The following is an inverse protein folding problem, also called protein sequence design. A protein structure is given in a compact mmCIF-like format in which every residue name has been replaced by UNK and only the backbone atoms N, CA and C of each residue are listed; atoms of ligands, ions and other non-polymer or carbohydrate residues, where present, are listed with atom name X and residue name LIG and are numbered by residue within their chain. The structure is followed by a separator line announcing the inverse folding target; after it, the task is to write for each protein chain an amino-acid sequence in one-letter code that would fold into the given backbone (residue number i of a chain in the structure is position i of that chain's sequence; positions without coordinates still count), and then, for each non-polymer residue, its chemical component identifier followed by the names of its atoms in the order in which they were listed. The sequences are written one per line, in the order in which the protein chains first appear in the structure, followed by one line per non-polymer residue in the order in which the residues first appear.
data_IF_514854895911
#
_entry.id   IF_514854895911
#
_cell.length_a   1.000
_cell.length_b   1.000
_cell.length_c   1.000
_cell.angle_alpha   90.00
_cell.angle_beta   90.00
_cell.angle_gamma   90.00
#
_symmetry.space_group_name_H-M   'P 1'
#
loop_
_entity.id
_entity.type
_entity.pdbx_description
1 polymer ?
#
# COMPACT_ATOMS: atom_id res chain seq x y z
N UNK A 1 -1.69 26.82 54.01
CA UNK A 1 -2.07 27.38 52.40
C UNK A 1 -1.59 26.48 51.45
N UNK A 2 -2.04 25.66 51.26
CA UNK A 2 -1.73 24.75 50.05
C UNK A 2 -1.89 25.53 48.62
N UNK A 3 -0.71 25.72 48.15
CA UNK A 3 -0.89 25.70 47.03
C UNK A 3 -0.57 24.20 45.67
N UNK A 4 -1.25 24.23 45.35
CA UNK A 4 -1.49 23.17 44.43
C UNK A 4 -0.71 23.15 42.93
N UNK A 5 0.99 22.77 42.70
CA UNK A 5 0.88 22.91 41.30
C UNK A 5 0.79 22.10 40.30
N UNK A 6 0.02 22.67 39.51
CA UNK A 6 -0.79 22.33 38.20
C UNK A 6 0.95 21.57 37.52
N UNK A 7 1.27 20.44 37.01
CA UNK A 7 1.78 19.88 36.27
C UNK A 7 1.21 19.84 34.78
N UNK A 8 1.82 20.89 33.75
CA UNK A 8 1.41 20.65 32.87
C UNK A 8 2.15 19.49 31.65
N UNK A 9 1.64 18.31 31.63
CA UNK A 9 2.02 17.12 31.09
C UNK A 9 2.33 17.79 29.47
N UNK A 10 3.07 18.17 28.92
CA UNK A 10 3.34 18.24 27.45
C UNK A 10 3.46 16.46 26.65
N UNK A 11 2.23 15.90 26.26
CA UNK A 11 2.59 14.87 25.61
C UNK A 11 3.33 15.44 23.90
N UNK A 12 4.19 15.08 24.11
CA UNK A 12 4.75 15.24 22.85
C UNK A 12 4.45 14.49 22.10
N UNK A 13 3.42 14.34 20.88
CA UNK A 13 3.06 13.34 19.54
C UNK A 13 4.13 13.59 19.05
N UNK A 14 5.43 12.66 19.44
CA UNK A 14 5.87 12.20 17.86
C UNK A 14 5.66 11.59 16.71
N UNK A 15 5.82 12.78 16.19
CA UNK A 15 5.60 12.41 14.42
C UNK A 15 6.53 11.31 14.25
N UNK A 16 6.32 9.94 14.42
CA UNK A 16 6.88 9.16 13.55
C UNK A 16 6.90 9.77 12.10
N UNK A 17 7.88 9.71 11.83
CA UNK A 17 8.10 9.88 9.86
C UNK A 17 7.81 8.69 9.27
N UNK A 18 6.70 8.98 8.23
CA UNK A 18 6.51 7.58 8.09
C UNK A 18 7.20 7.08 6.74
N UNK A 19 7.62 5.72 6.81
CA UNK A 19 8.44 5.23 6.11
C UNK A 19 8.11 5.24 4.29
N UNK A 20 9.13 6.34 4.00
CA UNK A 20 8.62 6.46 2.56
C UNK A 20 9.54 4.92 1.75
N UNK A 21 9.20 4.16 0.89
CA UNK A 21 9.66 3.19 0.52
C UNK A 21 9.40 3.33 -1.22
N UNK A 22 10.24 2.86 -2.04
CA UNK A 22 10.40 3.16 -3.41
C UNK A 22 11.08 1.63 -3.55
N UNK A 23 10.01 0.49 -4.34
CA UNK A 23 10.14 -0.35 -5.40
C UNK A 23 10.24 -0.16 -6.95
N UNK A 24 11.58 -0.85 -7.37
CA UNK A 24 11.47 -1.33 -9.16
C UNK A 24 11.02 -2.92 -9.25
N UNK A 25 9.95 -2.75 -9.85
CA UNK A 25 9.72 -4.32 -10.33
C UNK A 25 10.64 -4.15 -11.75
N UNK A 26 10.81 -5.43 -12.25
CA UNK A 26 11.79 -5.45 -13.47
C UNK A 26 10.87 -6.91 -13.89
N UNK A 27 10.16 -6.54 -14.88
CA UNK A 27 9.91 -7.56 -16.08
C UNK A 27 9.94 -7.18 -17.14
N UNK A 28 10.52 -8.38 -17.79
CA UNK A 28 11.32 -8.66 -19.28
C UNK A 28 11.84 -7.28 -19.64
N UNK A 29 11.38 -6.57 -20.28
CA UNK A 29 11.89 -5.09 -20.83
C UNK A 29 11.43 -3.77 -19.67
N UNK A 30 10.39 -4.14 -19.22
CA UNK A 30 9.56 -3.34 -18.34
C UNK A 30 10.42 -3.44 -16.95
N UNK A 31 10.65 -1.74 -16.52
CA UNK A 31 11.19 -1.46 -15.26
C UNK A 31 10.16 -0.20 -15.03
N UNK A 32 9.19 -0.65 -13.61
CA UNK A 32 8.25 -0.31 -13.29
C UNK A 32 8.54 0.07 -12.03
N UNK A 33 8.75 1.64 -11.93
CA UNK A 33 8.88 2.44 -10.23
C UNK A 33 7.49 2.49 -9.67
N UNK A 34 7.80 1.83 -8.61
CA UNK A 34 6.53 1.68 -7.47
C UNK A 34 7.28 2.65 -6.14
N UNK A 35 5.69 3.54 -5.55
CA UNK A 35 6.15 4.15 -4.09
C UNK A 35 4.75 3.47 -2.91
N UNK A 36 5.18 3.74 -1.95
CA UNK A 36 4.59 2.59 -0.80
C UNK A 36 2.96 3.94 -0.53
N UNK A 37 2.95 4.99 -1.33
CA UNK A 37 2.03 5.74 -1.37
C UNK A 37 0.97 5.92 -2.67
N UNK A 38 1.26 5.10 -2.93
CA UNK A 38 -0.09 4.49 -4.15
C UNK A 38 0.78 5.16 -5.94
N UNK A 39 1.58 6.09 -5.92
CA UNK A 39 2.10 6.31 -7.00
C UNK A 39 2.87 5.41 -7.76
N UNK A 40 2.82 5.14 -8.65
CA UNK A 40 3.01 4.27 -9.96
C UNK A 40 3.64 5.18 -11.25
N UNK A 41 4.91 4.34 -11.54
CA UNK A 41 5.71 5.24 -12.47
C UNK A 41 6.11 6.32 -11.81
N UNK A 42 6.38 7.38 -11.37
CA UNK A 42 6.35 8.43 -11.01
C UNK A 42 7.40 8.35 -9.75
N UNK A 43 8.11 7.06 -9.53
CA UNK A 43 8.92 7.02 -8.26
C UNK A 43 10.46 7.05 -8.75
N UNK A 44 11.25 7.43 -7.97
CA UNK A 44 12.74 7.57 -8.47
C UNK A 44 13.78 7.72 -7.20
N UNK A 45 14.10 7.12 -7.24
CA UNK A 45 15.92 6.82 -6.25
C UNK A 45 16.58 7.99 -7.06
N UNK A 46 16.84 7.91 -7.97
CA UNK A 46 17.76 9.47 -8.51
C UNK A 46 16.41 9.27 -10.20
N UNK A 47 17.21 10.60 -11.02
CA UNK A 47 16.52 11.02 -11.35
C UNK A 47 16.56 11.07 -13.00
N UNK A 48 17.46 9.80 -13.08
CA UNK A 48 17.61 9.15 -14.16
C UNK A 48 16.58 8.28 -14.62
N UNK A 49 15.90 7.27 -13.58
CA UNK A 49 14.88 6.40 -13.38
C UNK A 49 13.59 6.88 -12.89
N UNK A 50 13.37 7.81 -13.29
CA UNK A 50 11.96 8.42 -12.94
C UNK A 50 10.94 7.78 -14.46
N UNK A 51 9.42 7.65 -14.13
CA UNK A 51 9.02 7.12 -14.95
C UNK A 51 8.72 5.50 -15.22
N UNK A 52 8.23 4.29 -15.49
CA UNK A 52 8.12 3.53 -16.65
C UNK A 52 9.00 3.46 -17.80
N UNK A 53 9.90 2.77 -17.86
CA UNK A 53 10.45 2.85 -18.96
C UNK A 53 10.21 0.90 -19.30
N UNK A 54 10.41 0.99 -20.79
CA UNK A 54 10.59 0.25 -21.59
C UNK A 54 11.61 -0.08 -22.61
N UNK A 55 12.45 -1.19 -22.78
CA UNK A 55 13.64 -1.36 -23.47
C UNK A 55 14.75 0.43 -23.57
N UNK A 56 14.68 0.76 -21.46
CA UNK A 56 15.37 1.57 -21.54
C UNK A 56 15.12 3.27 -21.85
N UNK A 57 13.32 3.24 -22.55
CA UNK A 57 13.06 4.31 -23.28
C UNK A 57 11.82 4.51 -22.11
N UNK A 58 12.16 6.00 -21.59
CA UNK A 58 10.64 6.24 -20.71
C UNK A 58 9.33 6.12 -21.74
N UNK A 59 8.11 5.52 -21.04
CA UNK A 59 7.16 5.05 -22.39
C UNK A 59 5.97 5.72 -20.98
N UNK A 60 6.02 5.59 -20.12
CA UNK A 60 4.58 6.13 -19.12
C UNK A 60 5.51 7.18 -18.25
N UNK A 61 5.14 8.28 -18.06
CA UNK A 61 5.29 9.23 -16.90
C UNK A 61 4.87 9.12 -15.41
N UNK A 62 3.51 9.12 -15.18
CA UNK A 62 2.91 8.55 -14.20
C UNK A 62 1.66 7.79 -14.53
N UNK A 63 1.36 6.93 -13.43
CA UNK A 63 -0.03 6.35 -13.07
C UNK A 63 -0.74 6.32 -11.60
N UNK A 64 -1.91 6.04 -11.44
CA UNK A 64 -2.40 5.90 -10.36
C UNK A 64 -3.99 5.92 -10.63
N UNK A 65 -4.91 6.87 -9.91
CA UNK A 65 -6.26 6.30 -9.67
C UNK A 65 -7.17 8.12 -9.88
N UNK A 66 -7.72 7.51 -9.50
CA UNK A 66 -8.97 8.71 -9.09
C UNK A 66 -9.87 8.09 -8.46
N UNK A 67 -10.83 8.52 -7.36
CA UNK A 67 -11.71 8.74 -6.57
C UNK A 67 -13.06 9.61 -6.23
N UNK A 68 -13.59 9.56 -6.47
CA UNK A 68 -15.25 10.27 -6.21
C UNK A 68 -16.14 9.92 -5.62
N UNK A 69 -16.82 11.11 -5.23
CA UNK A 69 -18.79 10.69 -4.56
C UNK A 69 -19.09 12.02 -3.91
N UNK A 70 -19.95 11.40 -2.97
CA UNK A 70 -20.56 12.55 -2.38
C UNK A 70 -20.71 12.08 -0.97
N UNK A 71 -20.26 13.08 -0.20
CA UNK A 71 -20.24 12.74 1.56
C UNK A 71 -21.71 13.85 1.60
N UNK A 72 -22.13 13.45 2.37
CA UNK A 72 -23.73 14.08 2.66
C UNK A 72 -24.40 15.45 1.65
N UNK A 73 -24.15 14.76 0.61
CA UNK A 73 -24.15 15.60 -0.71
C UNK A 73 -23.23 16.25 -1.33
N UNK A 74 -22.19 16.55 -0.90
CA UNK A 74 -21.19 17.49 -0.80
C UNK A 74 -20.54 16.53 -1.70
N UNK A 75 -20.01 17.20 -3.15
CA UNK A 75 -18.80 16.05 -3.76
C UNK A 75 -17.85 16.12 -2.90
N UNK A 76 -16.75 15.27 -3.42
CA UNK A 76 -15.88 15.43 -3.13
C UNK A 76 -14.69 14.03 -4.16
N UNK A 77 -13.64 14.36 -3.80
CA UNK A 77 -12.54 13.87 -4.76
C UNK A 77 -11.11 14.19 -3.88
N UNK A 78 -10.54 13.13 -4.32
CA UNK A 78 -8.94 12.75 -4.24
C UNK A 78 -8.54 11.57 -5.03
N UNK A 79 -7.29 11.46 -5.30
CA UNK A 79 -6.27 10.50 -6.19
C UNK A 79 -5.15 10.64 -5.85
N UNK A 80 -4.22 9.40 -6.55
CA UNK A 80 -3.02 9.47 -6.72
C UNK A 80 -2.83 9.64 -8.59
N UNK A 81 -2.45 11.17 -8.58
CA UNK A 81 -1.68 11.01 -10.31
C UNK A 81 -1.32 12.18 -10.06
N UNK A 82 0.82 12.10 -9.86
CA UNK A 82 1.94 12.84 -9.61
C UNK A 82 1.69 14.20 -10.44
N UNK A 83 1.64 13.52 -11.91
CA UNK A 83 1.86 14.07 -12.94
C UNK A 83 0.78 15.70 -12.72
N UNK A 84 -0.32 15.25 -12.02
CA UNK A 84 -1.57 16.57 -11.71
C UNK A 84 -0.87 17.52 -10.90
N UNK A 85 -0.42 16.87 -9.72
CA UNK A 85 0.51 16.90 -8.72
C UNK A 85 -0.56 16.52 -7.44
N UNK A 86 -1.48 15.74 -7.36
CA UNK A 86 -2.63 14.87 -6.61
C UNK A 86 -1.79 13.92 -5.92
N UNK A 87 -1.35 13.88 -4.62
CA UNK A 87 -0.94 13.34 -3.98
C UNK A 87 -1.65 12.94 -2.51
N UNK A 88 -2.73 12.57 -2.47
CA UNK A 88 -3.57 12.96 -1.31
C UNK A 88 -3.40 11.43 -0.39
N UNK A 89 -2.68 10.72 -0.72
CA UNK A 89 -2.33 9.44 0.60
C UNK A 89 -1.28 9.28 1.01
N UNK A 90 -1.02 8.89 1.84
CA UNK A 90 -0.23 8.72 3.06
C UNK A 90 0.20 6.60 3.02
N UNK A 91 1.64 6.42 3.54
CA UNK A 91 1.29 4.79 3.69
C UNK A 91 0.51 4.60 5.38
N UNK A 92 0.28 3.75 4.97
CA UNK A 92 -0.59 2.83 6.11
C UNK A 92 -2.47 2.82 6.28
N UNK A 93 -2.64 2.67 7.42
CA UNK A 93 -4.25 2.69 7.59
C UNK A 93 -4.68 3.07 8.68
N UNK A 94 -6.24 3.35 8.52
CA UNK A 94 -6.82 3.96 9.76
C UNK A 94 -7.69 2.74 10.09
N UNK A 95 -7.37 1.38 9.82
CA UNK A 95 -7.76 0.26 10.72
C UNK A 95 -7.10 -0.03 11.72
N UNK A 96 -5.69 0.44 11.65
CA UNK A 96 -4.47 -0.44 11.72
C UNK A 96 -3.53 0.67 12.08
N UNK A 97 -3.90 2.39 13.26
CA UNK A 97 -3.18 3.37 12.95
C UNK A 97 -1.83 2.99 13.62
N UNK A 98 -1.75 1.99 14.88
CA UNK A 98 -0.52 1.92 15.89
C UNK A 98 0.07 0.72 14.33
N UNK A 99 -0.07 0.33 13.43
CA UNK A 99 1.23 -0.11 12.88
C UNK A 99 1.40 0.88 11.44
N UNK A 100 0.98 1.62 11.53
CA UNK A 100 1.46 2.69 10.37
C UNK A 100 3.27 2.42 9.91
N UNK A 101 4.20 2.72 10.99
CA UNK A 101 5.34 2.08 10.86
C UNK A 101 6.20 1.24 9.92
N UNK A 102 4.86 0.21 10.14
CA UNK A 102 5.25 -0.89 9.04
C UNK A 102 4.87 -0.75 7.60
N UNK A 103 4.01 0.14 7.69
CA UNK A 103 3.47 0.38 6.44
C UNK A 103 4.53 0.77 4.95
N UNK A 104 5.25 -0.16 4.84
CA UNK A 104 6.30 -0.09 3.56
C UNK A 104 5.82 -0.91 2.05
N UNK A 105 6.67 -1.16 1.60
CA UNK A 105 6.23 -2.44 0.20
C UNK A 105 6.87 -3.62 0.56
N UNK A 106 5.75 -4.77 0.74
CA UNK A 106 6.64 -5.87 0.64
C UNK A 106 6.49 -6.62 -0.44
N UNK A 107 7.19 -7.59 -0.46
CA UNK A 107 7.46 -8.43 -2.11
C UNK A 107 7.99 -9.49 -2.09
N UNK A 108 7.13 -10.42 -2.66
CA UNK A 108 7.37 -11.92 -2.62
C UNK A 108 7.35 -12.26 -4.39
N UNK A 109 8.34 -13.20 -4.35
CA UNK A 109 8.76 -14.05 -6.18
C UNK A 109 8.13 -15.08 -5.62
N UNK A 110 7.99 -16.07 -7.00
CA UNK A 110 7.44 -17.48 -7.19
C UNK A 110 9.17 -18.05 -6.95
N UNK A 111 10.19 -17.62 -7.31
CA UNK A 111 11.52 -17.94 -7.17
C UNK A 111 12.27 -17.66 -5.60
N UNK A 112 11.06 -17.14 -5.00
CA UNK A 112 11.91 -17.06 -3.01
C UNK A 112 11.59 -18.47 -2.45
N UNK A 113 12.47 -18.56 -1.77
CA UNK A 113 12.28 -19.98 -1.35
C UNK A 113 11.19 -20.16 -0.06
N UNK A 114 10.46 -20.93 -0.37
CA UNK A 114 9.11 -21.14 0.97
C UNK A 114 9.93 -21.37 2.08
N UNK A 115 9.03 -20.29 2.87
CA UNK A 115 9.19 -19.98 4.41
C UNK A 115 10.81 -19.44 4.44
N UNK A 116 11.07 -18.52 3.60
CA UNK A 116 12.33 -17.79 3.35
C UNK A 116 11.77 -16.13 3.95
N UNK A 117 12.97 -15.23 3.66
CA UNK A 117 12.58 -14.20 4.10
C UNK A 117 11.24 -13.44 3.83
N UNK A 118 10.98 -13.12 2.59
CA UNK A 118 9.99 -12.97 2.13
C UNK A 118 8.54 -12.72 2.55
N UNK A 119 8.27 -14.19 2.98
CA UNK A 119 7.76 -15.04 3.16
C UNK A 119 7.00 -14.69 4.79
N UNK A 120 8.32 -14.37 5.84
CA UNK A 120 8.30 -14.05 7.12
C UNK A 120 8.18 -12.58 7.10
N UNK A 121 8.17 -11.81 5.96
CA UNK A 121 8.12 -10.41 5.79
C UNK A 121 6.47 -10.45 5.61
N UNK A 122 6.34 -10.95 5.09
CA UNK A 122 4.72 -11.14 5.00
C UNK A 122 3.83 -11.19 5.96
N UNK A 123 4.41 -11.41 7.17
CA UNK A 123 3.25 -11.02 8.64
C UNK A 123 3.21 -10.04 8.48
N UNK A 124 3.81 -9.00 8.48
CA UNK A 124 3.31 -7.89 8.39
C UNK A 124 2.41 -6.93 7.36
N UNK A 125 2.75 -7.42 6.19
CA UNK A 125 1.57 -7.13 5.46
C UNK A 125 0.38 -7.70 5.93
N UNK A 126 0.06 -9.21 6.40
CA UNK A 126 -0.88 -9.42 6.83
C UNK A 126 -1.19 -9.20 7.95
N UNK A 127 -0.59 -8.51 8.94
CA UNK A 127 -1.20 -7.09 10.11
C UNK A 127 -2.12 -6.32 9.34
N UNK A 128 -1.54 -5.51 8.14
CA UNK A 128 -1.69 -4.44 7.79
C UNK A 128 -3.18 -4.53 6.82
N UNK A 129 -3.42 -5.78 6.90
CA UNK A 129 -5.07 -6.06 5.91
C UNK A 129 -4.19 -7.41 4.17
N UNK A 130 -3.27 -7.35 4.04
CA UNK A 130 -3.18 -8.34 2.77
C UNK A 130 -3.53 -9.91 2.79
N UNK A 131 -3.81 -10.07 1.96
CA UNK A 131 -4.42 -11.36 1.52
C UNK A 131 -3.35 -12.65 1.93
N UNK A 132 -3.80 -13.63 2.36
CA UNK A 132 -2.73 -14.91 1.81
C UNK A 132 -3.43 -16.24 1.80
N UNK A 133 -2.83 -17.27 1.77
CA UNK A 133 -3.14 -18.87 1.66
C UNK A 133 -2.99 -19.30 2.85
N UNK A 134 -4.27 -19.24 3.82
CA UNK A 134 -4.41 -19.82 4.96
C UNK A 134 -4.50 -21.52 4.99
N UNK A 135 -3.45 -22.48 4.59
CA UNK A 135 -3.64 -23.76 4.67
C UNK A 135 -4.43 -24.68 5.26
N UNK A 136 -4.20 -24.02 6.56
CA UNK A 136 -4.37 -25.12 8.04
C UNK A 136 -6.24 -24.34 8.62
N UNK A 137 -6.58 -23.54 8.16
CA UNK A 137 -8.08 -22.81 8.20
C UNK A 137 -7.67 -22.26 9.60
N UNK A 138 -6.92 -21.91 10.33
CA UNK A 138 -7.38 -20.61 11.77
C UNK A 138 -6.99 -19.65 11.29
N UNK A 139 -6.75 -19.36 10.46
CA UNK A 139 -7.22 -17.68 10.27
C UNK A 139 -5.99 -16.35 10.37
N UNK A 140 -4.81 -17.28 10.89
CA UNK A 140 -3.35 -16.46 11.00
C UNK A 140 -2.11 -16.99 10.33
N UNK A 141 -1.96 -16.14 9.51
CA UNK A 141 -0.71 -16.13 8.80
C UNK A 141 0.57 -16.79 9.82
N UNK A 142 1.09 -17.93 9.47
CA UNK A 142 2.28 -18.69 9.75
C UNK A 142 3.06 -19.18 9.46
N UNK A 143 4.02 -19.07 8.57
CA UNK A 143 4.74 -19.47 7.13
C UNK A 143 5.56 -20.44 8.01
N UNK A 144 5.31 -21.83 7.79
CA UNK A 144 6.07 -23.01 8.80
C UNK A 144 6.25 -24.33 7.83
N UNK A 145 7.51 -24.79 7.91
CA UNK A 145 7.35 -26.00 7.04
C UNK A 145 7.56 -27.41 8.44
N UNK A 146 6.13 -27.88 8.02
CA UNK A 146 5.99 -28.88 9.15
C UNK A 146 6.40 -29.97 9.26
N UNK A 147 6.78 -30.17 7.91
CA UNK A 147 7.60 -31.42 7.71
C UNK A 147 8.84 -31.89 7.54
N UNK A 148 9.72 -30.76 7.24
CA UNK A 148 10.82 -30.45 7.34
C UNK A 148 11.54 -30.51 5.61
N UNK A 149 10.58 -30.36 4.79
CA UNK A 149 11.01 -31.14 3.53
C UNK A 149 11.58 -29.72 2.39
N UNK A 150 11.57 -28.38 2.67
CA UNK A 150 11.81 -27.44 2.51
C UNK A 150 10.85 -26.84 1.37
N UNK A 151 9.94 -27.42 1.01
CA UNK A 151 8.92 -27.05 0.38
C UNK A 151 7.32 -26.75 0.84
N UNK A 152 6.76 -26.18 0.16
CA UNK A 152 5.14 -25.41 0.86
C UNK A 152 4.35 -26.26 0.10
N UNK A 153 3.58 -27.17 1.58
CA UNK A 153 2.75 -27.99 1.24
C UNK A 153 1.09 -27.41 1.36
N UNK A 154 0.00 -27.62 0.62
CA UNK A 154 -1.19 -26.70 0.73
C UNK A 154 -1.78 -26.71 2.22
N UNK A 155 -1.33 -27.34 2.85
CA UNK A 155 -2.08 -27.52 4.65
C UNK A 155 -1.13 -26.76 5.13
N UNK A 156 -0.34 -25.57 4.71
CA UNK A 156 0.54 -24.47 5.19
C UNK A 156 0.01 -23.56 4.36
N UNK A 157 0.64 -22.12 5.28
CA UNK A 157 0.60 -20.54 4.78
C UNK A 157 1.73 -20.23 4.08
N UNK A 158 1.20 -19.53 2.73
CA UNK A 158 2.02 -18.41 2.19
C UNK A 158 1.38 -17.56 1.97
N UNK A 159 2.24 -16.42 1.64
CA UNK A 159 1.98 -14.91 0.91
C UNK A 159 0.71 -15.30 -0.56
N UNK A 160 -0.01 -14.29 -0.32
CA UNK A 160 -0.85 -14.28 -1.61
C UNK A 160 0.28 -13.55 -2.83
N UNK A 161 0.96 -14.66 -3.01
CA UNK A 161 1.82 -14.87 -4.35
C UNK A 161 0.62 -15.24 -5.53
N UNK A 162 0.98 -13.79 -6.24
CA UNK A 162 0.20 -13.86 -7.49
C UNK A 162 1.17 -13.83 -8.97
N UNK A 163 0.70 -14.78 -9.46
CA UNK A 163 2.25 -14.75 -10.71
C UNK A 163 3.54 -15.07 -10.93
N UNK A 164 4.87 -14.41 -11.70
CA UNK A 164 5.82 -14.44 -10.93
C UNK A 164 5.92 -13.31 -9.74
N UNK A 165 6.02 -12.38 -9.72
CA UNK A 165 6.46 -11.47 -8.24
C UNK A 165 4.87 -10.51 -8.07
N UNK A 166 4.89 -10.74 -6.60
CA UNK A 166 3.57 -9.85 -6.24
C UNK A 166 4.17 -8.69 -5.19
N UNK A 167 4.01 -7.35 -5.44
CA UNK A 167 4.37 -5.96 -4.87
C UNK A 167 3.29 -5.94 -3.89
N UNK A 168 3.07 -5.20 -2.57
CA UNK A 168 2.11 -4.79 -1.76
C UNK A 168 2.34 -3.72 -1.18
N UNK A 169 1.42 -2.51 -1.10
CA UNK A 169 1.62 -1.99 -0.22
C UNK A 169 -0.06 -1.63 0.14
N UNK A 170 -0.17 -0.58 1.52
CA UNK A 170 -1.18 -0.09 2.02
C UNK A 170 -1.02 1.13 2.40
N UNK A 171 -1.72 2.17 1.74
CA UNK A 171 -1.85 3.72 1.96
C UNK A 171 -3.47 4.13 2.49
N UNK A 172 -3.22 5.65 2.62
CA UNK A 172 -4.46 6.45 3.52
C UNK A 172 -4.68 7.66 2.82
N UNK A 173 -6.19 7.83 2.78
CA UNK A 173 -6.40 9.37 2.69
C UNK A 173 -6.09 10.23 3.29
N UNK A 174 -4.52 10.56 4.48
CA UNK A 174 -5.02 11.02 5.18
C UNK A 174 -3.81 12.40 4.93
N UNK A 175 -3.75 12.76 3.75
CA UNK A 175 -3.36 14.40 3.66
C UNK A 175 -4.39 15.51 4.02
N UNK A 176 -3.73 16.53 4.67
CA UNK A 176 -5.08 17.23 5.05
C UNK A 176 -5.23 17.97 4.03
N UNK A 177 -6.54 18.74 4.07
CA UNK A 177 -7.11 19.07 2.72
C UNK A 177 -6.93 20.46 2.58
N UNK A 178 -6.33 20.98 2.85
CA UNK A 178 -5.19 22.51 3.02
C UNK A 178 -3.86 22.09 2.01
N UNK A 179 -3.44 20.90 1.73
CA UNK A 179 -2.34 20.59 1.39
C UNK A 179 -2.71 19.86 0.27
N UNK A 180 -4.19 19.22 -0.38
CA UNK A 180 -4.83 18.74 -1.53
C UNK A 180 -4.88 19.54 -2.66
N UNK A 181 -4.45 18.85 -3.39
CA UNK A 181 -5.30 19.85 -4.91
C UNK A 181 -6.32 19.76 -5.07
N UNK A 182 -7.46 18.73 -4.96
CA UNK A 182 -9.22 18.80 -5.00
C UNK A 182 -9.03 19.06 -3.19
N UNK A 183 -9.64 20.42 -3.07
CA UNK A 183 -10.24 20.60 -1.35
C UNK A 183 -10.80 19.76 -1.39
N UNK A 184 -11.35 19.41 0.02
CA UNK A 184 -11.95 18.36 0.64
C UNK A 184 -11.11 17.72 1.64
N UNK A 185 -11.61 17.09 3.19
CA UNK A 185 -10.98 16.86 3.80
C UNK A 185 -10.80 15.64 3.96
N UNK A 186 -10.29 14.62 4.37
CA UNK A 186 -9.99 13.03 4.47
C UNK A 186 -11.47 12.20 4.70
N UNK A 187 -11.64 11.46 4.19
CA UNK A 187 -12.57 10.45 4.55
C UNK A 187 -12.47 9.26 5.20
N UNK A 188 -11.59 8.88 4.79
CA UNK A 188 -11.26 7.97 6.10
C UNK A 188 -10.87 6.38 4.99
N UNK A 189 -10.92 6.58 3.73
CA UNK A 189 -10.49 5.76 2.49
C UNK A 189 -8.90 5.28 2.87
N UNK A 190 -9.06 3.62 3.00
CA UNK A 190 -7.87 2.93 3.17
C UNK A 190 -7.84 2.32 1.86
N UNK A 191 -6.98 2.33 0.81
CA UNK A 191 -6.18 1.07 -0.46
C UNK A 191 -4.97 0.49 0.45
N UNK A 192 -5.30 -0.64 -0.55
CA UNK A 192 -4.60 -2.29 -0.35
C UNK A 192 -4.15 -1.67 -2.08
N UNK A 193 -2.95 -1.49 -2.47
CA UNK A 193 -2.24 -2.02 -3.75
C UNK A 193 -1.69 -3.38 -4.03
N UNK A 194 -2.16 -3.84 -4.94
CA UNK A 194 -0.97 -5.36 -5.37
C UNK A 194 -0.70 -5.08 -7.20
N UNK A 195 0.37 -4.79 -7.05
CA UNK A 195 1.27 -4.63 -8.45
C UNK A 195 2.04 -6.44 -8.74
N UNK A 196 1.52 -6.58 -9.93
CA UNK A 196 2.11 -8.08 -9.87
C UNK A 196 2.35 -8.48 -11.11
N UNK A 197 3.03 -9.15 -11.53
CA UNK A 197 3.58 -10.01 -13.19
C UNK A 197 3.16 -10.98 -13.11
N UNK A 198 2.93 -11.67 -14.31
CA UNK A 198 2.62 -13.21 -15.16
C UNK A 198 3.47 -13.63 -15.86
N UNK A 199 2.88 -14.78 -16.82
CA UNK A 199 3.13 -15.57 -17.18
C UNK A 199 3.78 -14.33 -18.82
N UNK A 200 2.84 -13.39 -18.90
CA UNK A 200 2.64 -12.49 -20.04
C UNK A 200 3.83 -11.34 -19.74
N UNK A 201 4.50 -11.76 -21.41
CA UNK A 201 5.44 -10.39 -21.52
C UNK A 201 5.24 -9.00 -21.54
N UNK A 202 5.96 -8.09 -20.72
CA UNK A 202 5.69 -6.94 -21.09
C UNK A 202 4.11 -6.24 -20.92
N UNK A 203 3.72 -7.23 -19.34
CA UNK A 203 2.20 -6.94 -18.60
C UNK A 203 2.32 -6.70 -17.24
N UNK A 204 2.00 -6.04 -16.49
CA UNK A 204 1.79 -5.55 -15.30
C UNK A 204 0.36 -5.71 -15.09
N UNK A 205 -0.17 -6.10 -14.19
CA UNK A 205 -0.95 -5.94 -13.51
C UNK A 205 -0.81 -5.21 -12.27
N UNK A 206 -2.08 -3.98 -11.86
CA UNK A 206 -1.95 -3.07 -10.59
C UNK A 206 -3.71 -3.76 -10.45
N UNK A 207 -3.98 -3.98 -9.05
CA UNK A 207 -5.02 -4.42 -8.27
C UNK A 207 -5.36 -3.56 -7.10
N UNK A 208 -6.53 -2.57 -7.40
CA UNK A 208 -6.78 -1.69 -6.27
C UNK A 208 -7.88 -2.67 -5.10
N UNK A 209 -7.83 -2.45 -3.88
CA UNK A 209 -8.46 -2.78 -3.06
C UNK A 209 -9.01 -1.38 -2.22
N UNK A 210 -10.34 -0.77 -2.66
CA UNK A 210 -10.71 0.51 -2.03
C UNK A 210 -11.71 -0.05 -0.92
N UNK A 211 -11.71 0.72 0.45
CA UNK A 211 -12.37 0.51 1.76
C UNK A 211 -12.50 2.22 2.22
N UNK A 212 -14.05 2.25 2.54
CA UNK A 212 -14.48 3.23 3.17
C UNK A 212 -14.44 2.52 4.80
N UNK A 213 -13.49 3.00 5.32
CA UNK A 213 -13.18 2.38 6.98
C UNK A 213 -14.43 2.81 7.58
N UNK A 214 -15.23 3.43 7.49
CA UNK A 214 -16.51 4.17 8.91
C UNK A 214 -15.72 4.76 9.79
N UNK A 215 -14.13 4.95 9.59
CA UNK A 215 -13.65 5.86 10.79
C UNK A 215 -14.25 7.24 11.15
N UNK A 216 -13.89 7.92 9.77
CA UNK A 216 -14.47 9.43 9.58
C UNK A 216 -15.66 9.76 8.59
N UNK A 217 -15.32 9.46 7.61
CA UNK A 217 -17.21 9.03 7.33
C UNK A 217 -17.68 7.67 7.37
N UNK A 218 -18.93 7.25 7.24
CA UNK A 218 -19.79 6.26 7.45
C UNK A 218 -20.20 6.09 6.37
N UNK A 219 -20.61 6.91 5.34
CA UNK A 219 -21.31 7.07 4.05
C UNK A 219 -20.28 7.57 2.82
N UNK A 220 -20.22 7.28 1.99
CA UNK A 220 -19.99 7.37 0.68
C UNK A 220 -20.57 7.01 -0.30
N UNK A 221 -21.41 7.75 -0.85
CA UNK A 221 -22.59 7.45 -2.13
C UNK A 221 -21.98 7.81 -3.34
N UNK A 222 -22.76 7.25 -4.08
CA UNK A 222 -22.29 7.62 -5.74
C UNK A 222 -20.97 7.51 -6.07
N UNK A 223 -20.49 6.28 -6.03
CA UNK A 223 -18.92 6.43 -6.08
C UNK A 223 -18.27 5.92 -7.08
N UNK A 224 -17.70 7.14 -7.75
CA UNK A 224 -16.48 6.42 -9.32
C UNK A 224 -15.34 6.08 -8.85
N UNK A 225 -14.83 5.37 -9.01
CA UNK A 225 -12.93 4.84 -9.27
C UNK A 225 -12.58 5.43 -10.97
N UNK A 226 -11.70 5.97 -11.36
CA UNK A 226 -11.10 6.83 -12.41
C UNK A 226 -9.57 6.27 -12.55
#
# INVERSE_FOLDING_TARGET
MKIYISILLFISTSLFAQVDTTYFLEHNDIIFPIRNNGILADAAINDSMRGMHYYNKRVLFSSGFYLSGYNNNKLWANGVASAARNEDYLPGSYKHPELNNLATIYVVRLADTPFGESWQNWRDAVKLGADFHDGDKDGVYNPVDRNGNFKWDYNEDRPDLIGNETVWCVYRDAVPGIRRRLTGNPLGIDIQQTVFTTVFKNVIFARYRIENTGIISNLLDSVYPG
#
